data_IF_234260450996
#
_entry.id   IF_234260450996
#
_cell.length_a   1.000
_cell.length_b   1.000
_cell.length_c   1.000
_cell.angle_alpha   90.00
_cell.angle_beta   90.00
_cell.angle_gamma   90.00
#
_symmetry.space_group_name_H-M   'P 1'
#
loop_
_entity.id
_entity.type
_entity.pdbx_description
1 polymer ?
#
# COMPACT_ATOMS: atom_id res chain seq x y z
N UNK A 1 -2.45 9.49 -14.26
CA UNK A 1 -2.58 9.17 -15.84
C UNK A 1 -1.51 8.41 -15.93
N UNK A 2 -1.71 6.93 -15.54
CA UNK A 2 -0.70 5.64 -16.51
C UNK A 2 -0.41 4.59 -15.71
N UNK A 3 -1.86 4.22 -14.61
CA UNK A 3 -1.56 3.64 -13.24
C UNK A 3 -2.14 1.93 -14.01
N UNK A 4 -3.08 2.23 -14.79
CA UNK A 4 -3.23 0.79 -15.66
C UNK A 4 -2.44 0.39 -16.85
N UNK A 5 -1.91 1.21 -17.41
CA UNK A 5 -1.04 0.19 -18.48
C UNK A 5 0.46 0.10 -17.39
N UNK A 6 0.73 0.91 -16.83
CA UNK A 6 2.09 -0.04 -15.56
C UNK A 6 1.42 -0.89 -15.05
N UNK A 7 0.65 -1.17 -14.48
CA UNK A 7 0.06 -2.26 -13.67
C UNK A 7 0.28 -3.67 -14.44
N UNK A 8 -0.27 -3.56 -15.29
CA UNK A 8 -0.40 -5.00 -16.34
C UNK A 8 1.23 -5.30 -16.71
N UNK A 9 1.65 -3.63 -17.05
CA UNK A 9 3.60 -4.66 -17.73
C UNK A 9 4.24 -5.27 -16.43
N UNK A 10 4.03 -4.73 -15.19
CA UNK A 10 4.56 -4.69 -13.86
C UNK A 10 4.02 -6.57 -13.27
N UNK A 11 2.54 -6.78 -13.95
CA UNK A 11 2.39 -8.31 -13.95
C UNK A 11 2.68 -8.98 -14.56
N UNK A 12 3.10 -8.81 -15.71
CA UNK A 12 3.48 -9.44 -16.64
C UNK A 12 5.39 -9.69 -16.40
N UNK A 13 5.90 -8.80 -15.73
CA UNK A 13 7.26 -9.01 -15.43
C UNK A 13 7.44 -9.64 -14.09
N UNK A 14 5.84 -9.92 -13.39
CA UNK A 14 6.11 -10.36 -12.30
C UNK A 14 5.60 -12.34 -12.60
N UNK A 15 4.94 -12.31 -13.55
CA UNK A 15 5.10 -13.72 -14.37
C UNK A 15 6.18 -14.23 -15.19
N UNK A 16 6.89 -13.23 -15.80
CA UNK A 16 8.17 -14.28 -15.89
C UNK A 16 9.35 -13.74 -14.86
N UNK A 17 8.94 -13.91 -14.15
CA UNK A 17 9.69 -14.32 -12.72
C UNK A 17 10.66 -13.36 -12.07
N UNK A 18 10.26 -11.82 -12.50
CA UNK A 18 11.08 -10.71 -11.83
C UNK A 18 10.07 -10.41 -10.69
N UNK A 19 11.44 -10.37 -9.29
CA UNK A 19 10.98 -10.23 -8.16
C UNK A 19 10.80 -8.46 -8.35
N UNK A 20 9.94 -8.30 -7.98
CA UNK A 20 9.84 -6.52 -7.73
C UNK A 20 9.03 -5.64 -6.23
N UNK A 21 9.48 -4.98 -5.52
CA UNK A 21 9.57 -3.92 -4.23
C UNK A 21 8.07 -3.02 -4.76
N UNK A 22 7.30 -2.77 -4.21
CA UNK A 22 6.72 -1.69 -3.97
C UNK A 22 7.24 -0.77 -3.03
N UNK A 23 7.46 0.31 -3.09
CA UNK A 23 7.50 1.54 -2.21
C UNK A 23 7.32 2.65 -2.48
N UNK A 24 6.93 3.27 -1.04
CA UNK A 24 6.45 4.76 -1.00
C UNK A 24 7.46 6.01 -0.84
N UNK A 25 7.14 7.05 -1.13
CA UNK A 25 7.95 8.65 -0.50
C UNK A 25 8.42 8.13 1.22
N UNK A 26 7.41 7.84 1.96
CA UNK A 26 6.98 7.46 3.34
C UNK A 26 6.36 6.38 3.71
N UNK A 27 6.50 5.64 4.87
CA UNK A 27 5.97 4.88 5.22
C UNK A 27 5.48 3.70 4.95
N UNK A 28 3.78 3.25 4.96
CA UNK A 28 3.33 1.76 4.53
C UNK A 28 2.77 1.89 3.48
N UNK A 29 3.28 1.81 1.70
CA UNK A 29 2.99 1.57 0.48
C UNK A 29 1.17 1.42 0.67
N UNK A 30 0.77 1.76 -0.29
CA UNK A 30 -0.84 0.98 -0.65
C UNK A 30 -1.84 1.22 0.15
N UNK A 31 -1.25 2.13 1.43
CA UNK A 31 -2.41 2.81 2.52
C UNK A 31 -2.88 4.31 1.65
N UNK A 32 -2.24 5.26 1.69
CA UNK A 32 -2.65 6.42 1.18
C UNK A 32 -1.60 6.74 -0.46
N UNK A 33 -0.54 5.78 -0.42
CA UNK A 33 -0.10 6.30 -1.90
C UNK A 33 -0.76 5.46 -2.47
N UNK A 34 -0.16 5.02 -3.66
CA UNK A 34 -0.80 4.41 -5.01
C UNK A 34 0.30 2.71 -5.01
N UNK A 35 -0.64 2.05 -5.35
CA UNK A 35 -0.22 0.39 -4.77
C UNK A 35 -1.56 -0.36 -4.81
N UNK A 36 -2.51 -0.23 -4.23
CA UNK A 36 -4.13 -1.24 -4.02
C UNK A 36 -4.01 -1.82 -5.64
N UNK A 37 -3.90 -0.92 -6.62
CA UNK A 37 -4.38 -1.70 -7.66
C UNK A 37 -3.21 -2.80 -8.04
N UNK A 38 -2.06 -2.76 -7.79
CA UNK A 38 -0.79 -3.66 -8.26
C UNK A 38 -1.16 -4.73 -7.73
N UNK A 39 -1.16 -4.47 -6.00
CA UNK A 39 -1.70 -5.45 -5.18
C UNK A 39 -3.02 -6.52 -5.43
N UNK A 40 -3.75 -6.18 -5.91
CA UNK A 40 -5.02 -6.62 -6.10
C UNK A 40 -4.50 -7.45 -7.76
N UNK A 41 -4.36 -6.60 -9.02
CA UNK A 41 -3.62 -7.51 -9.68
C UNK A 41 -2.78 -8.64 -9.48
N UNK A 42 -1.65 -8.48 -8.83
CA UNK A 42 -0.90 -9.36 -8.15
C UNK A 42 -2.00 -11.32 -7.77
N UNK A 43 -2.87 -10.58 -6.48
CA UNK A 43 -3.59 -11.46 -6.40
C UNK A 43 -4.28 -11.84 -6.96
N UNK A 44 -5.10 -11.43 -8.12
CA UNK A 44 -6.32 -12.11 -9.35
C UNK A 44 -5.58 -13.22 -10.20
N UNK A 45 -4.14 -13.01 -9.88
CA UNK A 45 -3.03 -13.64 -10.93
C UNK A 45 -2.38 -14.34 -9.95
N UNK A 46 -3.07 -14.95 -8.98
CA UNK A 46 -2.32 -16.04 -7.84
C UNK A 46 -0.69 -15.86 -7.78
N UNK A 47 -0.08 -15.09 -7.82
CA UNK A 47 1.07 -14.12 -7.67
C UNK A 47 1.22 -13.95 -5.95
N UNK A 48 2.18 -14.62 -5.20
CA UNK A 48 2.62 -14.18 -4.05
C UNK A 48 3.13 -12.92 -3.92
N UNK A 49 2.17 -11.70 -2.90
CA UNK A 49 2.23 -10.58 -2.19
C UNK A 49 2.76 -10.65 -1.09
N UNK A 50 3.98 -10.32 -0.45
CA UNK A 50 4.55 -10.80 0.59
C UNK A 50 5.30 -9.15 1.35
N UNK A 51 3.94 -8.42 2.59
CA UNK A 51 4.22 -7.71 3.12
C UNK A 51 5.38 -7.52 4.15
N UNK A 52 5.68 -6.74 4.45
CA UNK A 52 6.92 -6.33 5.04
C UNK A 52 6.40 -5.58 6.64
N UNK A 53 6.55 -5.79 7.47
CA UNK A 53 6.30 -4.84 8.42
C UNK A 53 6.93 -3.39 8.58
N UNK A 54 6.73 -2.29 8.99
CA UNK A 54 7.25 -1.05 8.73
C UNK A 54 6.45 0.28 9.67
N UNK A 55 6.56 1.11 9.33
CA UNK A 55 6.01 2.70 9.98
C UNK A 55 5.23 3.01 9.26
N UNK A 56 4.25 3.31 9.86
CA UNK A 56 3.02 3.63 9.94
C UNK A 56 2.68 5.53 10.72
N UNK A 57 2.71 6.60 10.28
CA UNK A 57 2.57 7.81 10.78
C UNK A 57 1.31 7.86 11.36
N UNK A 58 0.44 7.00 11.08
CA UNK A 58 -0.92 6.92 12.38
C UNK A 58 -0.84 6.66 13.11
N UNK A 59 -0.23 5.20 13.43
CA UNK A 59 -0.47 4.02 13.95
C UNK A 59 0.54 4.84 15.34
N UNK A 60 2.21 5.14 14.59
CA UNK A 60 2.50 6.17 15.82
C UNK A 60 2.70 7.38 16.16
N UNK A 61 1.52 7.83 15.69
CA UNK A 61 0.88 9.06 16.02
C UNK A 61 -0.07 8.66 17.37
N UNK A 62 -0.93 7.87 17.05
CA UNK A 62 -1.99 7.37 17.97
C UNK A 62 -1.55 6.98 19.18
N UNK A 63 -0.37 5.92 19.46
CA UNK A 63 -0.22 5.57 20.63
C UNK A 63 0.79 5.96 21.11
N UNK A 64 1.65 7.47 20.87
CA UNK A 64 1.69 8.73 21.74
C UNK A 64 0.95 10.18 22.39
N UNK A 65 -0.77 9.59 21.75
CA UNK A 65 -1.74 10.77 21.72
C UNK A 65 -2.08 10.72 23.34
N UNK A 66 -2.44 9.73 24.06
CA UNK A 66 -3.14 9.52 25.35
C UNK A 66 -4.81 9.53 25.05
N UNK A 67 -4.92 8.98 23.56
CA UNK A 67 -6.17 8.54 23.37
C UNK A 67 -6.59 6.97 23.16
N UNK A 68 -8.00 6.49 23.49
CA UNK A 68 -7.82 5.18 23.10
C UNK A 68 -7.35 4.43 21.96
N UNK A 69 -6.43 3.47 22.44
CA UNK A 69 -5.83 2.91 20.75
C UNK A 69 -6.22 1.90 20.14
N UNK A 70 -7.78 1.11 20.71
CA UNK A 70 -8.62 0.47 20.40
C UNK A 70 -9.74 0.33 21.71
N UNK A 71 -10.94 0.74 20.51
CA UNK A 71 -11.06 0.53 18.71
C UNK A 71 -10.12 1.69 18.50
N UNK A 72 -9.62 1.67 17.24
CA UNK A 72 -9.47 2.98 16.18
C UNK A 72 -10.42 3.38 14.93
N UNK A 73 -10.09 4.00 14.09
CA UNK A 73 -10.39 4.19 13.03
C UNK A 73 -9.40 5.31 11.84
N UNK A 74 -9.19 4.32 11.43
CA UNK A 74 -7.86 5.20 10.27
C UNK A 74 -8.94 6.03 9.39
N UNK A 75 -8.86 7.58 8.78
CA UNK A 75 -9.67 7.60 7.68
C UNK A 75 -8.82 8.26 6.49
N UNK A 76 -7.39 8.48 6.58
CA UNK A 76 -6.57 9.25 5.99
C UNK A 76 -7.03 10.36 5.65
N UNK A 77 -7.32 11.05 4.59
CA UNK A 77 -7.07 12.42 4.59
C UNK A 77 -8.78 12.90 4.03
N UNK A 78 -8.74 14.11 4.68
CA UNK A 78 -9.95 14.93 4.39
C UNK A 78 -10.05 15.70 3.14
N UNK A 79 -11.58 15.54 2.68
CA UNK A 79 -12.12 16.85 1.30
C UNK A 79 -11.20 17.66 1.36
N UNK A 80 -10.01 18.12 -0.11
CA UNK A 80 -9.63 19.51 -0.09
C UNK A 80 -10.67 19.77 -1.26
N UNK A 81 -11.35 20.97 -0.73
CA UNK A 81 -12.44 22.02 -1.32
C UNK A 81 -11.91 22.14 -2.79
#
# INVERSE_FOLDING_TARGET
HNKKVSGEKLIQKLKDGVKVALVSDAGMPGISDPGFELVSGAIKEQIPVVPLPGANAALTSLIASGLSCQPFYFFGFLHRN
#
